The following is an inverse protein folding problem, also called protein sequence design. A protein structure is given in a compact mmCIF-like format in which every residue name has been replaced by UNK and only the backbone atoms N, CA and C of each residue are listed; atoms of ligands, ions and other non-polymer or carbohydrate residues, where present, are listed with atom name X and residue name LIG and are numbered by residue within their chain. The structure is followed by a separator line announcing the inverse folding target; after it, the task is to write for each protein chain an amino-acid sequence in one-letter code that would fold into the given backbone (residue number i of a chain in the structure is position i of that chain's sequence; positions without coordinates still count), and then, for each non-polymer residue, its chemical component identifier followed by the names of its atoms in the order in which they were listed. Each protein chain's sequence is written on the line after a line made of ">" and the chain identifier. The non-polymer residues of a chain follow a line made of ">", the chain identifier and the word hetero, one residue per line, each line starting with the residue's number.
data_IF_590184188381
#
_entry.id   IF_590184188381
#
_cell.length_a   1.000
_cell.length_b   1.000
_cell.length_c   1.000
_cell.angle_alpha   90.00
_cell.angle_beta   90.00
_cell.angle_gamma   90.00
#
_symmetry.space_group_name_H-M   'P 1'
#
loop_
_entity.id
_entity.type
_entity.pdbx_description
1 polymer ?
#
# COMPACT_ATOMS: atom_id res chain seq x y z
N UNK A 1 -2.40 11.54 4.71
CA UNK A 1 -1.69 11.57 3.34
C UNK A 1 -2.39 11.36 2.20
N UNK A 2 -2.36 12.16 1.38
CA UNK A 2 -2.96 12.14 -0.08
C UNK A 2 -2.55 11.02 -0.92
N UNK A 3 -3.04 10.24 -1.65
CA UNK A 3 -2.90 9.18 -2.43
C UNK A 3 -3.39 9.32 -4.00
N UNK A 4 -2.41 9.51 -4.61
CA UNK A 4 -3.04 9.87 -6.38
C UNK A 4 -2.70 8.31 -6.86
N UNK A 5 -3.10 7.98 -8.23
CA UNK A 5 -3.04 6.88 -9.09
C UNK A 5 -1.34 7.47 -10.01
N UNK A 6 -0.79 6.24 -9.86
CA UNK A 6 0.70 6.13 -10.01
C UNK A 6 1.65 6.47 -8.89
N UNK A 7 1.33 6.90 -8.15
CA UNK A 7 2.04 6.97 -6.69
C UNK A 7 2.80 6.07 -5.81
N UNK A 8 3.96 5.86 -5.89
CA UNK A 8 4.44 4.95 -4.99
C UNK A 8 4.74 4.99 -3.51
N UNK A 9 4.53 3.95 -2.73
CA UNK A 9 4.82 3.91 -1.08
C UNK A 9 4.85 2.42 -0.64
N UNK A 10 5.27 2.79 0.44
CA UNK A 10 6.07 1.91 1.27
C UNK A 10 5.22 1.25 2.37
N UNK A 11 5.01 -0.03 2.21
CA UNK A 11 4.10 -0.93 3.30
C UNK A 11 5.18 -2.12 3.87
N UNK A 12 4.36 -2.03 5.76
CA UNK A 12 5.10 -3.08 6.48
C UNK A 12 4.35 -3.64 7.21
N UNK A 13 4.32 -5.23 7.62
CA UNK A 13 3.97 -4.89 9.03
C UNK A 13 4.00 -4.35 10.23
N UNK A 14 2.94 -4.29 11.06
CA UNK A 14 2.80 -3.37 12.34
C UNK A 14 4.25 -3.23 13.15
N UNK A 15 4.60 -4.59 13.06
CA UNK A 15 5.86 -5.14 14.11
C UNK A 15 7.50 -4.39 13.61
N UNK A 16 7.16 -4.25 12.52
CA UNK A 16 8.16 -3.51 11.42
C UNK A 16 8.24 -2.23 10.94
N UNK A 17 6.95 -1.34 11.80
CA UNK A 17 6.35 0.23 11.19
C UNK A 17 7.33 0.75 11.86
N UNK A 18 8.44 1.57 11.25
CA UNK A 18 9.43 2.52 12.17
C UNK A 18 8.29 3.70 11.95
N UNK A 19 8.51 5.04 12.68
CA UNK A 19 7.85 6.07 12.57
C UNK A 19 7.64 7.15 11.68
N UNK A 20 8.00 6.59 10.16
CA UNK A 20 8.13 6.91 8.91
C UNK A 20 6.35 7.16 7.97
N UNK A 21 6.30 8.39 8.15
CA UNK A 21 4.72 9.01 7.30
C UNK A 21 4.78 8.28 5.84
N UNK A 22 5.46 7.87 5.21
CA UNK A 22 5.73 7.10 4.03
C UNK A 22 5.40 5.71 4.17
N UNK A 23 5.00 5.02 5.11
CA UNK A 23 5.15 3.61 5.86
C UNK A 23 3.80 3.17 6.28
N UNK A 24 3.03 2.51 5.07
CA UNK A 24 2.29 2.32 5.56
C UNK A 24 2.21 0.75 6.72
N UNK A 25 1.75 0.81 8.01
CA UNK A 25 1.44 -0.48 8.61
C UNK A 25 0.05 -1.16 8.39
N UNK A 26 0.29 -2.79 7.97
CA UNK A 26 -0.58 -3.35 8.25
C UNK A 26 -0.94 -4.59 9.27
N UNK A 27 -1.96 -4.43 9.73
CA UNK A 27 -1.79 -5.55 10.87
C UNK A 27 -1.57 -7.26 10.38
N UNK A 28 -1.49 -7.51 9.42
CA UNK A 28 -1.62 -8.87 8.64
C UNK A 28 -0.11 -9.15 9.42
N UNK A 29 0.34 -9.77 10.01
CA UNK A 29 2.38 -10.05 10.86
C UNK A 29 2.58 -10.79 9.20
N UNK A 30 3.80 -10.77 8.54
CA UNK A 30 4.70 -11.07 7.92
C UNK A 30 3.77 -11.71 6.38
N UNK A 31 2.87 -9.99 6.22
CA UNK A 31 2.60 -10.15 4.75
C UNK A 31 3.70 -9.88 3.76
N UNK A 32 4.67 -9.30 4.11
CA UNK A 32 5.62 -9.12 2.72
C UNK A 32 6.01 -10.81 1.96
N UNK A 33 6.01 -11.82 2.98
CA UNK A 33 6.24 -13.51 2.75
C UNK A 33 4.83 -14.29 2.01
N UNK A 34 4.01 -13.49 2.26
CA UNK A 34 2.45 -13.58 1.89
C UNK A 34 2.19 -13.34 0.55
N UNK A 35 2.53 -12.48 0.28
CA UNK A 35 2.38 -11.32 -1.47
C UNK A 35 3.59 -11.88 -2.24
N UNK A 36 3.51 -11.48 -3.68
CA UNK A 36 4.55 -11.44 -4.72
C UNK A 36 4.34 -10.03 -5.40
N UNK A 37 5.60 -10.24 -6.34
CA UNK A 37 5.73 -9.55 -7.21
C UNK A 37 4.60 -9.24 -8.27
N UNK A 38 4.27 -8.32 -8.33
CA UNK A 38 2.83 -8.40 -9.53
C UNK A 38 1.43 -8.26 -8.67
N UNK A 39 1.32 -9.00 -7.72
CA UNK A 39 -0.17 -8.88 -6.80
C UNK A 39 -0.36 -7.84 -6.81
N UNK A 40 -1.94 -7.89 -7.16
CA UNK A 40 -2.70 -6.72 -6.66
C UNK A 40 -3.22 -6.33 -4.86
N UNK A 41 -2.96 -5.59 -4.01
CA UNK A 41 -3.24 -5.33 -3.48
C UNK A 41 -4.67 -3.95 -3.63
N UNK A 42 -5.82 -4.51 -2.61
CA UNK A 42 -6.67 -3.83 -2.35
C UNK A 42 -7.07 -3.02 -1.12
N UNK A 43 -7.10 -1.57 -1.07
CA UNK A 43 -6.78 -1.05 0.16
C UNK A 43 -8.41 -0.25 0.15
N UNK A 44 -8.93 -0.02 1.39
CA UNK A 44 -10.21 0.58 2.05
C UNK A 44 -11.18 0.15 1.07
N UNK A 45 -11.69 -1.07 1.61
CA UNK A 45 -12.73 -1.83 0.53
C UNK A 45 -12.64 -1.87 -0.94
N UNK A 46 -11.30 -1.99 -1.42
CA UNK A 46 -10.95 -2.01 -2.88
C UNK A 46 -11.25 -0.34 -3.20
N UNK A 47 -11.13 0.65 -2.67
CA UNK A 47 -11.04 2.19 -2.78
C UNK A 47 -10.26 2.20 -3.73
N UNK A 48 -9.21 1.56 -3.05
CA UNK A 48 -7.59 2.18 -3.93
C UNK A 48 -7.12 0.85 -4.25
N UNK A 49 -6.35 0.81 -5.53
CA UNK A 49 -6.08 -0.67 -6.11
C UNK A 49 -4.44 -0.39 -6.01
N UNK A 50 -3.70 -0.92 -5.63
CA UNK A 50 -2.13 -0.81 -5.68
C UNK A 50 -1.39 -2.12 -6.22
N UNK A 51 -0.37 -1.93 -6.89
CA UNK A 51 0.12 -3.38 -7.08
C UNK A 51 1.76 -3.50 -6.63
N UNK A 52 1.94 -4.58 -6.43
CA UNK A 52 3.32 -4.96 -5.66
C UNK A 52 4.73 -4.39 -6.41
N UNK A 53 5.09 -3.60 -6.76
CA UNK A 53 6.18 -3.25 -7.25
C UNK A 53 7.65 -4.02 -6.92
N UNK A 54 8.15 -3.83 -5.72
CA UNK A 54 8.74 -4.58 -5.05
C UNK A 54 8.98 -5.20 -3.72
N UNK A 55 9.49 -5.91 -3.12
CA UNK A 55 9.71 -6.55 -1.70
C UNK A 55 11.20 -6.62 -1.36
N UNK A 56 11.48 -5.70 -0.42
CA UNK A 56 12.73 -6.04 0.13
C UNK A 56 12.89 -6.29 1.74
N UNK A 57 12.80 -7.32 2.13
CA UNK A 57 12.64 -7.72 3.46
C UNK A 57 11.01 -7.90 3.74
N UNK A 58 11.20 -7.08 4.96
CA UNK A 58 9.61 -6.77 5.37
C UNK A 58 8.97 -5.57 4.64
N UNK A 59 9.51 -5.28 3.91
CA UNK A 59 9.23 -3.47 3.12
C UNK A 59 9.15 -3.77 2.14
N UNK A 60 7.61 -3.58 1.49
CA UNK A 60 6.73 -4.19 0.43
C UNK A 60 6.52 -2.13 -0.70
N UNK A 61 6.84 -2.14 -1.47
CA UNK A 61 6.83 -1.16 -2.69
C UNK A 61 5.79 -1.26 -3.46
N UNK A 62 4.62 -0.84 -3.11
CA UNK A 62 3.70 -0.55 -3.86
C UNK A 62 3.08 0.50 -4.80
N UNK A 63 2.44 0.57 -5.93
CA UNK A 63 1.95 1.33 -6.74
C UNK A 63 0.88 1.32 -7.15
N UNK A 64 0.24 2.87 -6.63
CA UNK A 64 -0.88 2.77 -6.85
C UNK A 64 -1.67 2.85 -8.13
N UNK A 65 -2.20 1.74 -8.56
CA UNK A 65 -2.23 1.40 -9.97
C UNK A 65 -3.92 2.48 -10.27
N UNK A 66 -5.12 2.33 -9.67
CA UNK A 66 -6.51 3.00 -9.46
C UNK A 66 -6.62 3.36 -8.49
N UNK A 67 -7.76 4.36 -8.12
CA UNK A 67 -8.28 4.99 -7.12
C UNK A 67 -9.74 5.26 -7.50
N UNK A 68 -10.65 4.19 -6.82
CA UNK A 68 -12.04 4.18 -7.06
C UNK A 68 -12.64 4.93 -6.38
N UNK A 69 -11.67 5.78 -5.39
CA UNK A 69 -12.89 7.19 -4.66
C UNK A 69 -13.46 7.85 -5.23
N UNK A 70 -14.47 7.79 -5.62
CA UNK A 70 -15.09 8.94 -6.13
C UNK A 70 -16.41 9.76 -4.67
N UNK A 71 -15.22 10.00 -4.01
CA UNK A 71 -15.10 11.06 -2.74
C UNK A 71 -14.59 12.57 -3.85
N UNK A 72 -15.36 12.84 -4.26
CA UNK A 72 -15.47 14.21 -4.80
C UNK A 72 -14.81 15.04 -3.41
N UNK A 73 -13.65 15.33 -3.41
CA UNK A 73 -13.22 16.37 -2.42
C UNK A 73 -13.63 17.77 -2.82
N UNK A 74 -15.21 17.82 -2.36
CA UNK A 74 -15.57 19.23 -2.37
C UNK A 74 -14.47 20.22 -1.39
N UNK A 75 -13.82 21.09 -2.14
CA UNK A 75 -13.81 22.42 -1.23
C UNK A 75 -13.77 23.29 -1.68
#
# INVERSE_FOLDING_TARGET
>A
MKVFEGKSFYMTDAQHLKYDPKLLGCSVAGIADQIHKGEKVLFDDGLIEAIVQNIEGAIIKLKVIRISSKTIYKK
#
